data_IF_679222969850
#
_entry.id   IF_679222969850
#
_cell.length_a   1.000
_cell.length_b   1.000
_cell.length_c   1.000
_cell.angle_alpha   90.00
_cell.angle_beta   90.00
_cell.angle_gamma   90.00
#
_symmetry.space_group_name_H-M   'P 1'
#
loop_
_entity.id
_entity.type
_entity.pdbx_description
1 polymer ?
#
# COMPACT_ATOMS: atom_id res chain seq x y z
N UNK A 1 24.15 18.22 8.29
CA UNK A 1 22.79 17.99 8.23
C UNK A 1 22.30 17.16 8.64
N UNK A 2 20.86 17.66 8.47
CA UNK A 2 19.58 16.86 9.52
C UNK A 2 18.94 16.09 8.63
N UNK A 3 18.22 14.97 8.38
CA UNK A 3 17.50 13.76 8.00
C UNK A 3 16.07 13.54 9.19
N UNK A 4 15.16 13.88 7.98
CA UNK A 4 14.02 12.83 8.62
C UNK A 4 13.20 12.44 7.87
N UNK A 5 12.93 10.78 8.27
CA UNK A 5 12.62 9.82 7.52
C UNK A 5 11.87 8.63 9.11
N UNK A 6 11.12 8.45 8.32
CA UNK A 6 10.37 7.01 8.84
C UNK A 6 11.32 6.07 9.06
N UNK A 7 11.83 5.49 7.94
CA UNK A 7 12.68 4.56 7.50
C UNK A 7 14.43 4.70 7.42
N UNK A 8 14.80 4.73 8.48
CA UNK A 8 16.56 5.01 8.79
C UNK A 8 17.18 3.53 7.90
N UNK A 9 16.49 3.06 7.32
CA UNK A 9 17.28 2.10 7.06
C UNK A 9 17.07 1.92 5.38
N UNK A 10 17.90 1.00 4.34
CA UNK A 10 17.51 0.98 3.13
C UNK A 10 17.91 -0.70 3.27
N UNK A 11 17.12 -1.26 2.04
CA UNK A 11 16.84 -2.66 1.94
C UNK A 11 18.26 -3.26 1.03
N UNK A 12 18.97 -2.69 0.68
CA UNK A 12 20.47 -2.63 0.26
C UNK A 12 21.58 -2.69 0.98
N UNK A 13 21.21 -1.59 1.98
CA UNK A 13 22.43 -0.54 2.37
C UNK A 13 22.66 -0.74 3.82
N UNK A 14 21.64 -1.36 4.68
CA UNK A 14 21.19 -1.29 6.21
C UNK A 14 21.13 -0.03 6.55
N UNK A 15 21.24 -0.08 7.75
CA UNK A 15 20.96 1.49 8.61
C UNK A 15 21.70 3.11 7.67
N UNK A 16 20.98 3.95 7.86
CA UNK A 16 21.70 4.98 7.40
C UNK A 16 22.73 5.88 8.14
N UNK A 17 23.13 5.45 9.45
CA UNK A 17 23.78 5.76 10.27
C UNK A 17 24.74 5.09 10.86
N UNK A 18 24.94 3.71 10.10
CA UNK A 18 26.19 2.46 10.10
C UNK A 18 26.49 1.99 8.94
N UNK A 19 27.77 1.21 8.76
CA UNK A 19 28.73 0.67 7.96
C UNK A 19 29.33 1.27 7.11
N UNK A 20 30.12 0.66 5.70
CA UNK A 20 30.35 1.65 5.11
C UNK A 20 29.05 2.48 3.88
N UNK A 21 29.26 3.83 3.76
CA UNK A 21 28.22 4.60 3.00
C UNK A 21 27.48 5.04 4.08
N UNK A 22 27.64 5.21 5.50
CA UNK A 22 27.03 5.69 5.95
C UNK A 22 26.36 7.52 5.84
N UNK A 23 25.30 8.03 5.76
CA UNK A 23 24.94 9.04 5.39
C UNK A 23 24.79 9.96 6.65
N UNK A 24 24.63 9.21 7.98
CA UNK A 24 24.49 10.44 9.07
C UNK A 24 25.21 9.61 10.15
N UNK A 25 25.54 10.38 11.31
CA UNK A 25 26.41 10.00 12.49
C UNK A 25 26.10 9.12 13.20
N UNK A 26 24.45 9.78 13.65
CA UNK A 26 23.47 9.04 14.61
C UNK A 26 22.12 9.40 14.61
N UNK A 27 21.06 8.74 15.04
CA UNK A 27 19.92 9.01 14.95
C UNK A 27 19.80 9.87 16.21
N UNK A 28 19.68 11.29 16.42
CA UNK A 28 19.36 12.25 16.85
C UNK A 28 17.89 12.09 17.76
N UNK A 29 16.56 11.81 17.29
CA UNK A 29 15.47 11.24 17.77
C UNK A 29 14.97 10.22 17.30
N UNK A 30 14.09 9.29 17.87
CA UNK A 30 13.61 8.60 17.44
C UNK A 30 12.08 8.29 18.29
N UNK A 31 10.85 8.69 17.12
CA UNK A 31 9.61 8.97 18.08
C UNK A 31 9.00 7.62 17.73
N UNK A 32 8.68 6.08 18.36
CA UNK A 32 8.55 4.87 18.18
C UNK A 32 6.68 5.07 17.67
N UNK A 33 6.55 4.29 17.10
CA UNK A 33 5.15 4.20 16.70
C UNK A 33 3.68 4.05 17.54
N UNK A 34 4.24 2.86 18.57
CA UNK A 34 3.50 2.83 19.16
C UNK A 34 3.22 4.25 20.43
N UNK A 35 4.00 5.20 20.53
CA UNK A 35 3.79 6.18 21.47
C UNK A 35 2.67 7.45 20.64
N UNK A 36 2.85 7.02 19.19
CA UNK A 36 1.90 7.81 18.16
C UNK A 36 0.50 7.40 18.41
N UNK A 37 0.27 5.95 18.71
CA UNK A 37 -0.79 5.30 18.69
C UNK A 37 -1.70 5.86 19.66
N UNK A 38 -0.60 5.30 21.31
CA UNK A 38 -1.36 5.68 22.05
C UNK A 38 -1.80 6.98 22.70
N UNK A 39 -0.81 8.54 22.15
CA UNK A 39 -0.99 9.83 21.44
C UNK A 39 -2.46 9.77 21.09
N UNK A 40 -2.85 9.23 20.42
CA UNK A 40 -4.16 9.05 19.19
C UNK A 40 -3.81 9.61 18.11
N UNK A 41 -2.62 10.14 17.65
CA UNK A 41 -1.74 10.90 16.58
C UNK A 41 -2.33 9.58 15.20
N UNK A 42 -1.98 8.27 15.57
CA UNK A 42 -1.92 7.08 14.72
C UNK A 42 -2.72 6.05 15.03
N UNK A 43 -3.86 5.41 13.93
CA UNK A 43 -4.71 4.56 14.38
C UNK A 43 -4.28 3.13 14.80
N UNK A 44 -4.44 2.49 15.57
CA UNK A 44 -3.83 1.33 15.76
C UNK A 44 -4.17 0.25 14.45
N UNK A 45 -2.90 -0.92 13.89
CA UNK A 45 -3.31 -1.39 12.99
C UNK A 45 -3.61 -2.75 13.66
N UNK A 46 -4.63 -3.54 12.50
CA UNK A 46 -5.50 -4.86 13.07
C UNK A 46 -5.11 -5.60 12.01
N UNK A 47 -4.38 -6.91 12.35
CA UNK A 47 -3.73 -7.66 11.15
C UNK A 47 -5.34 -8.13 10.75
N UNK A 48 -6.10 -8.89 9.73
CA UNK A 48 -7.08 -9.64 9.31
C UNK A 48 -6.33 -10.94 9.04
N UNK A 49 -6.93 -12.19 9.23
CA UNK A 49 -7.18 -13.16 8.59
C UNK A 49 -7.38 -13.01 7.07
N UNK A 50 -6.76 -13.34 6.30
CA UNK A 50 -7.18 -13.95 4.77
C UNK A 50 -7.66 -14.89 4.11
N UNK A 51 -8.43 -15.19 3.86
CA UNK A 51 -8.93 -16.51 3.35
C UNK A 51 -8.33 -17.30 2.14
N UNK A 52 -7.35 -16.36 1.51
CA UNK A 52 -5.99 -17.04 0.89
C UNK A 52 -5.02 -16.36 0.72
N UNK A 53 -4.29 -17.13 0.02
CA UNK A 53 -2.66 -16.80 -0.14
C UNK A 53 -2.02 -16.93 -0.92
N UNK A 54 -1.12 -16.03 -1.62
CA UNK A 54 -0.26 -15.94 -2.85
C UNK A 54 0.78 -17.02 -2.58
N UNK A 55 0.36 -17.94 -3.54
CA UNK A 55 1.67 -18.89 -3.70
C UNK A 55 2.89 -17.97 -4.46
N UNK A 56 3.90 -17.59 -3.55
CA UNK A 56 5.03 -17.29 -3.90
C UNK A 56 6.28 -18.25 -4.37
N UNK A 57 5.80 -19.44 -4.13
CA UNK A 57 6.81 -21.05 -4.10
C UNK A 57 7.69 -21.04 -5.34
N UNK A 58 7.24 -20.31 -6.60
CA UNK A 58 7.58 -20.49 -7.80
C UNK A 58 7.87 -19.46 -8.84
N UNK A 59 7.73 -18.06 -7.40
CA UNK A 59 8.02 -16.48 -8.05
C UNK A 59 9.85 -16.44 -7.61
N UNK A 60 10.67 -16.49 -8.74
CA UNK A 60 12.11 -16.10 -8.53
C UNK A 60 12.24 -15.03 -7.87
N UNK A 61 13.34 -15.18 -7.10
CA UNK A 61 13.96 -13.46 -6.19
C UNK A 61 15.22 -13.36 -7.02
N UNK A 62 15.29 -11.76 -7.10
CA UNK A 62 15.96 -10.96 -7.91
C UNK A 62 16.69 -10.35 -7.11
N UNK A 63 17.89 -10.14 -7.04
CA UNK A 63 18.69 -8.85 -5.83
C UNK A 63 17.57 -8.92 -4.40
N UNK A 64 17.38 -9.72 -4.16
CA UNK A 64 16.47 -10.03 -2.77
C UNK A 64 15.31 -9.37 -2.90
N UNK A 65 14.75 -8.96 -4.03
CA UNK A 65 13.21 -9.08 -4.71
C UNK A 65 12.55 -9.83 -5.27
N UNK A 66 11.06 -9.72 -5.07
CA UNK A 66 10.54 -10.94 -5.65
C UNK A 66 10.05 -10.29 -7.54
N UNK A 67 10.63 -11.15 -8.09
CA UNK A 67 10.41 -11.11 -10.18
C UNK A 67 9.05 -9.94 -10.00
N UNK A 68 8.90 -9.23 -10.50
CA UNK A 68 8.07 -8.61 -10.47
C UNK A 68 6.73 -8.91 -11.42
N UNK A 69 6.74 -9.17 -12.38
CA UNK A 69 6.21 -9.88 -13.84
C UNK A 69 5.49 -11.16 -13.13
N UNK A 70 6.32 -12.41 -12.43
CA UNK A 70 5.96 -13.41 -11.85
C UNK A 70 5.19 -13.51 -10.79
N UNK A 71 5.66 -12.33 -9.73
CA UNK A 71 4.76 -12.44 -8.95
C UNK A 71 3.34 -11.69 -9.18
N UNK A 72 3.62 -10.60 -10.18
CA UNK A 72 1.79 -10.19 -10.56
C UNK A 72 1.38 -11.32 -11.25
N UNK A 73 1.76 -12.34 -12.05
CA UNK A 73 0.81 -13.54 -12.77
C UNK A 73 0.11 -13.97 -12.08
N UNK A 74 1.17 -14.63 -10.65
CA UNK A 74 0.45 -14.98 -9.79
C UNK A 74 -0.93 -14.22 -8.73
N UNK A 75 -0.19 -13.24 -8.31
CA UNK A 75 -1.57 -12.21 -7.68
C UNK A 75 -2.27 -12.29 -8.57
N UNK A 76 -2.53 -11.68 -9.60
CA UNK A 76 -3.59 -11.47 -10.37
C UNK A 76 -4.95 -12.91 -11.20
N UNK A 77 -4.35 -13.91 -10.86
CA UNK A 77 -5.20 -14.82 -10.89
C UNK A 77 -6.70 -14.66 -10.20
N UNK A 78 -7.79 -14.87 -10.82
CA UNK A 78 -9.06 -14.52 -10.51
C UNK A 78 -9.22 -14.86 -9.30
N UNK A 79 -9.16 -15.85 -8.82
CA UNK A 79 -9.43 -16.84 -7.26
C UNK A 79 -8.80 -16.08 -6.64
N UNK A 80 -7.60 -15.26 -5.84
CA UNK A 80 -6.60 -15.03 -5.67
C UNK A 80 -7.29 -13.37 -5.25
N UNK A 81 -7.61 -12.35 -6.58
CA UNK A 81 -8.46 -11.16 -6.63
C UNK A 81 -9.62 -11.02 -6.05
N UNK A 82 -10.46 -12.05 -6.49
CA UNK A 82 -11.55 -12.42 -5.92
C UNK A 82 -11.75 -12.73 -4.06
N UNK A 83 -10.81 -13.47 -4.15
CA UNK A 83 -10.66 -13.82 -2.16
C UNK A 83 -10.28 -13.09 -1.64
N UNK A 84 -9.43 -11.97 -1.87
CA UNK A 84 -8.66 -10.45 -1.12
C UNK A 84 -10.01 -9.38 -1.22
N UNK A 85 -10.71 -9.33 -2.26
CA UNK A 85 -11.66 -8.70 -2.51
C UNK A 85 -13.09 -8.91 -1.24
N UNK A 86 -13.31 -10.90 -1.55
CA UNK A 86 -14.07 -10.74 -0.50
C UNK A 86 -13.81 -10.55 0.76
N UNK A 87 -12.73 -10.64 1.30
CA UNK A 87 -12.26 -10.47 2.56
C UNK A 87 -12.60 -9.05 2.75
N UNK A 88 -11.73 -8.03 1.94
CA UNK A 88 -12.34 -6.61 1.89
C UNK A 88 -13.51 -6.43 2.44
N UNK A 89 -14.54 -6.86 1.74
CA UNK A 89 -16.00 -6.68 1.62
C UNK A 89 -16.74 -7.13 3.29
N UNK A 90 -15.88 -8.53 3.58
CA UNK A 90 -15.83 -9.03 4.91
C UNK A 90 -15.75 -7.93 6.27
N UNK A 91 -14.10 -7.43 6.02
CA UNK A 91 -13.97 -6.95 7.10
C UNK A 91 -14.20 -5.06 7.06
N UNK A 92 -14.34 -4.30 5.94
CA UNK A 92 -14.71 -3.27 5.75
C UNK A 92 -15.88 -2.34 5.40
N UNK A 93 -17.20 -3.27 6.03
CA UNK A 93 -18.41 -3.44 5.68
C UNK A 93 -18.50 -1.65 6.05
N UNK A 94 -18.04 -1.56 7.66
CA UNK A 94 -18.16 0.06 8.19
C UNK A 94 -17.06 0.72 8.09
N UNK A 95 -16.34 0.30 7.24
CA UNK A 95 -15.29 1.27 6.49
C UNK A 95 -15.38 1.91 5.78
N UNK A 96 -15.26 3.67 5.91
CA UNK A 96 -15.22 4.57 4.58
C UNK A 96 -14.26 4.30 3.31
N UNK A 97 -13.11 4.61 3.68
CA UNK A 97 -11.73 4.58 2.80
C UNK A 97 -11.00 3.65 2.65
N UNK A 98 -10.88 2.93 1.60
CA UNK A 98 -10.30 1.58 1.07
C UNK A 98 -8.85 1.86 0.52
N UNK A 99 -8.07 1.62 0.79
CA UNK A 99 -6.72 1.63 -0.03
C UNK A 99 -5.91 -0.34 -0.15
N UNK A 100 -5.68 -0.12 -1.75
CA UNK A 100 -5.15 -1.23 -2.55
C UNK A 100 -3.87 -0.85 -2.78
N UNK A 101 -3.03 -1.54 -2.28
CA UNK A 101 -1.85 -2.34 -3.03
C UNK A 101 -1.37 -3.23 -3.82
N UNK A 102 -1.14 -3.25 -5.09
CA UNK A 102 -1.64 -3.85 -6.03
C UNK A 102 -0.01 -4.38 -6.95
N UNK A 103 0.00 -5.28 -6.99
CA UNK A 103 2.10 -5.67 -7.97
C UNK A 103 2.08 -5.13 -9.36
N UNK A 104 0.93 -4.51 -9.93
CA UNK A 104 1.51 -4.78 -11.06
C UNK A 104 0.21 -3.43 -11.58
N UNK A 105 0.22 -2.78 -12.89
CA UNK A 105 -0.87 -2.14 -13.32
C UNK A 105 -2.09 -2.57 -13.58
N UNK A 106 -1.98 -3.94 -14.81
CA UNK A 106 -2.77 -5.01 -15.05
C UNK A 106 -3.73 -5.23 -14.03
N UNK A 107 -2.89 -5.76 -12.62
CA UNK A 107 -3.53 -5.90 -11.23
C UNK A 107 -4.38 -4.76 -10.73
N UNK A 108 -4.05 -3.58 -10.71
CA UNK A 108 -4.42 -2.63 -10.37
C UNK A 108 -5.78 -2.26 -10.85
N UNK A 109 -5.92 -2.16 -12.16
CA UNK A 109 -7.10 -2.27 -13.45
C UNK A 109 -8.18 -3.32 -13.03
N UNK A 110 -7.76 -4.72 -12.50
CA UNK A 110 -8.64 -5.98 -12.44
C UNK A 110 -9.34 -5.61 -11.41
N UNK A 111 -8.70 -5.27 -10.12
CA UNK A 111 -9.21 -4.88 -8.62
C UNK A 111 -10.34 -3.68 -8.84
N UNK A 112 -9.91 -2.50 -9.23
CA UNK A 112 -10.47 -1.46 -9.51
C UNK A 112 -12.20 -2.20 -10.06
N UNK A 113 -11.92 -2.72 -11.52
CA UNK A 113 -12.91 -3.16 -12.20
C UNK A 113 -13.83 -4.09 -11.46
N UNK A 114 -13.35 -5.05 -10.49
CA UNK A 114 -13.65 -6.26 -9.66
C UNK A 114 -14.56 -5.29 -8.60
N UNK A 115 -13.95 -4.17 -7.85
CA UNK A 115 -14.31 -3.71 -6.91
C UNK A 115 -15.88 -2.60 -7.26
N UNK A 116 -15.29 -2.26 -8.75
CA UNK A 116 -17.06 -1.48 -9.44
C UNK A 116 -17.95 -2.25 -9.73
N UNK A 117 -17.59 -3.30 -10.22
CA UNK A 117 -19.04 -4.44 -10.37
C UNK A 117 -19.56 -4.93 -9.20
N UNK A 118 -18.96 -5.12 -7.86
CA UNK A 118 -19.24 -5.46 -6.90
C UNK A 118 -19.76 -3.89 -6.14
N UNK A 119 -20.02 -2.68 -6.81
CA UNK A 119 -21.23 -1.36 -6.44
C UNK A 119 -20.23 -0.43 -5.71
N UNK A 120 -18.52 -0.98 -5.57
CA UNK A 120 -17.45 0.11 -4.71
C UNK A 120 -17.21 1.16 -5.87
N UNK A 121 -17.34 2.76 -5.39
CA UNK A 121 -16.80 3.43 -6.21
C UNK A 121 -15.30 3.36 -6.20
N UNK A 122 -13.91 3.48 -6.99
CA UNK A 122 -12.79 2.50 -6.67
C UNK A 122 -12.05 3.47 -8.19
N UNK A 123 -10.64 4.07 -7.81
CA UNK A 123 -10.14 4.60 -8.66
C UNK A 123 -8.84 3.67 -8.84
N UNK A 124 -8.60 3.31 -9.80
CA UNK A 124 -7.06 2.89 -10.02
C UNK A 124 -5.87 4.07 -10.09
N UNK A 125 -4.77 4.00 -9.33
CA UNK A 125 -3.91 5.04 -9.50
C UNK A 125 -2.55 4.49 -9.89
N UNK A 126 -1.81 4.82 -11.00
CA UNK A 126 -0.61 3.86 -11.72
C UNK A 126 0.23 4.77 -11.60
N UNK A 127 1.45 4.54 -12.26
CA UNK A 127 2.28 5.58 -13.04
C UNK A 127 1.94 6.48 -14.50
N UNK A 128 0.94 5.68 -15.24
CA UNK A 128 0.33 5.76 -16.06
C UNK A 128 -0.87 7.04 -16.14
N UNK A 129 -1.22 7.51 -14.30
CA UNK A 129 -2.73 8.13 -14.39
C UNK A 129 -2.00 9.74 -14.34
N UNK A 130 -2.59 10.66 -15.58
CA UNK A 130 -2.68 11.44 -15.56
C UNK A 130 -2.45 12.47 -14.37
N UNK A 131 -1.88 13.50 -13.99
CA UNK A 131 -1.29 14.26 -12.29
C UNK A 131 -2.61 14.72 -12.25
N UNK A 132 -3.58 15.29 -13.33
CA UNK A 132 -5.24 16.01 -13.16
C UNK A 132 -6.18 15.13 -12.53
N UNK A 133 -6.22 13.62 -13.52
CA UNK A 133 -7.30 12.75 -12.82
C UNK A 133 -6.51 12.14 -11.30
N UNK A 134 -5.33 11.96 -11.34
CA UNK A 134 -4.56 11.39 -9.80
C UNK A 134 -4.85 12.51 -8.73
N UNK A 135 -4.83 13.88 -8.88
CA UNK A 135 -5.32 14.62 -8.44
C UNK A 135 -6.63 15.09 -7.76
N UNK A 136 -7.57 14.64 -8.71
CA UNK A 136 -9.00 14.49 -8.58
C UNK A 136 -9.50 13.47 -7.71
N UNK A 137 -9.23 12.23 -8.11
CA UNK A 137 -9.69 11.50 -7.45
C UNK A 137 -9.03 10.97 -6.21
N UNK A 138 -7.50 11.48 -5.83
CA UNK A 138 -7.22 11.88 -3.99
C UNK A 138 -8.20 12.74 -3.63
N UNK A 139 -8.62 13.84 -3.89
CA UNK A 139 -9.35 14.62 -3.79
C UNK A 139 -10.73 14.18 -3.08
N UNK A 140 -11.50 13.19 -4.38
CA UNK A 140 -12.46 12.69 -4.06
C UNK A 140 -12.51 11.31 -3.16
N UNK A 141 -11.55 11.02 -3.02
CA UNK A 141 -11.30 10.04 -1.98
C UNK A 141 -11.53 10.67 -0.62
N UNK A 142 -10.90 11.55 -0.08
CA UNK A 142 -10.47 12.39 0.68
C UNK A 142 -12.26 12.70 1.04
N UNK A 143 -12.23 13.60 0.70
CA UNK A 143 -14.29 14.04 0.51
C UNK A 143 -15.08 12.35 1.14
N UNK A 144 -14.81 11.02 0.60
CA UNK A 144 -15.54 9.80 0.69
C UNK A 144 -16.54 9.52 -0.36
N UNK A 145 -16.38 10.33 -1.72
CA UNK A 145 -16.35 10.09 -3.11
C UNK A 145 -16.63 8.96 -3.94
N UNK A 146 -15.09 8.63 -3.83
CA UNK A 146 -14.53 7.24 -3.93
C UNK A 146 -14.19 6.54 -2.57
N UNK A 147 -14.87 5.23 -2.63
CA UNK A 147 -14.44 4.60 -1.07
C UNK A 147 -13.07 3.88 -1.39
N UNK A 148 -12.64 3.77 -2.89
CA UNK A 148 -11.55 2.89 -2.57
C UNK A 148 -10.52 3.47 -3.64
N UNK A 149 -9.72 3.60 -2.97
CA UNK A 149 -8.23 3.91 -4.09
C UNK A 149 -7.00 2.54 -4.32
N UNK A 150 -6.55 2.51 -5.24
CA UNK A 150 -6.31 0.91 -5.87
C UNK A 150 -5.14 1.58 -6.74
N UNK A 151 -3.57 1.36 -6.24
CA UNK A 151 -2.67 1.49 -6.58
C UNK A 151 -1.70 1.00 -6.86
N UNK A 152 -0.58 0.82 -7.63
CA UNK A 152 0.64 0.23 -7.99
C UNK A 152 1.99 1.20 -7.59
N UNK A 153 2.42 0.67 -6.43
CA UNK A 153 3.83 1.93 -5.92
C UNK A 153 3.81 3.38 -6.23
N UNK A 154 2.32 4.11 -6.52
CA UNK A 154 2.36 5.76 -6.48
C UNK A 154 1.89 5.95 -5.00
N UNK A 155 1.07 5.01 -4.58
CA UNK A 155 0.57 6.09 -3.05
C UNK A 155 1.31 5.27 -2.07
N UNK A 156 2.77 5.11 -2.08
CA UNK A 156 3.88 4.23 -0.88
C UNK A 156 4.30 5.48 0.07
N UNK A 157 5.16 6.04 0.01
CA UNK A 157 5.40 7.32 0.63
C UNK A 157 5.28 8.42 0.85
N UNK A 158 4.88 9.51 1.45
CA UNK A 158 4.67 10.99 0.99
C UNK A 158 2.78 10.62 0.87
N UNK A 159 2.50 9.72 0.94
CA UNK A 159 0.79 10.04 0.80
C UNK A 159 0.41 10.21 2.14
N UNK A 160 -0.52 11.46 2.33
CA UNK A 160 -1.12 11.51 3.53
C UNK A 160 -2.72 11.66 3.36
N UNK A 161 -3.38 10.49 4.07
CA UNK A 161 -5.03 10.58 4.10
C UNK A 161 -5.01 9.71 5.30
N UNK A 162 -5.10 10.71 5.96
CA UNK A 162 -5.93 10.25 7.90
C UNK A 162 -7.40 9.82 7.99
N UNK A 163 -7.96 9.88 6.75
CA UNK A 163 -9.24 9.25 6.88
C UNK A 163 -9.14 7.81 6.33
N UNK A 164 -8.23 6.84 6.10
CA UNK A 164 -7.86 6.18 5.04
C UNK A 164 -7.84 5.09 6.49
N UNK A 165 -9.21 4.16 6.38
CA UNK A 165 -9.37 3.09 7.69
C UNK A 165 -9.21 1.99 7.26
N UNK A 166 -8.84 1.21 6.05
CA UNK A 166 -8.79 -0.03 5.74
C UNK A 166 -7.81 -0.18 4.30
#
# INVERSE_FOLDING_TARGET
VIGLTATPYRMRGGMLTGGKGKMFDCIAYNLPVQRLIDEGVLCSVKSAETSSSIDTSKVKIQAGEYNIKQLGSVADEEHVTGAAIRDAFKHGQNRRSWLFFCVSVAHTNHVADALRRAGVTAAPITGETLPEDRAKWIADYKKGDIKALVNCNVLTTGFDAPETDM
#
